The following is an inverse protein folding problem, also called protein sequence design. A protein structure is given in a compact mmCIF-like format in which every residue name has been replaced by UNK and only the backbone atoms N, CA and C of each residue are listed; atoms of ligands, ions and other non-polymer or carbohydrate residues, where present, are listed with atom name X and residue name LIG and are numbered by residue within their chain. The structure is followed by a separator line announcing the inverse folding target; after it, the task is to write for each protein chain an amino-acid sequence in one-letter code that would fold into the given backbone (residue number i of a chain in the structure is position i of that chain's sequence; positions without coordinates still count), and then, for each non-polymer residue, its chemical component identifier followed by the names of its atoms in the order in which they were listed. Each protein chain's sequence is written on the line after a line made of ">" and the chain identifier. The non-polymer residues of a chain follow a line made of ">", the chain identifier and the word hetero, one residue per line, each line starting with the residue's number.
data_IF_343929474433
#
_entry.id   IF_343929474433
#
_cell.length_a   1.000
_cell.length_b   1.000
_cell.length_c   1.000
_cell.angle_alpha   90.00
_cell.angle_beta   90.00
_cell.angle_gamma   90.00
#
_symmetry.space_group_name_H-M   'P 1'
#
loop_
_entity.id
_entity.type
_entity.pdbx_description
1 polymer ?
#
# COMPACT_ATOMS: atom_id res chain seq x y z
N UNK A 1 -6.10 11.55 -2.01
CA UNK A 1 -7.15 12.15 -2.47
C UNK A 1 -7.88 11.55 -3.35
N UNK A 2 -9.58 10.69 -3.02
CA UNK A 2 -10.28 9.85 -3.13
C UNK A 2 -10.86 10.51 -4.46
N UNK A 3 -10.52 9.87 -5.39
CA UNK A 3 -10.98 10.22 -7.20
C UNK A 3 -11.66 8.90 -7.21
N UNK A 4 -13.05 8.94 -7.46
CA UNK A 4 -14.05 7.86 -7.95
C UNK A 4 -13.13 7.59 -9.58
N UNK A 5 -13.16 6.40 -9.93
CA UNK A 5 -13.22 6.16 -11.28
C UNK A 5 -13.79 5.50 -11.92
N UNK A 6 -14.49 5.71 -13.27
CA UNK A 6 -15.22 4.89 -14.25
C UNK A 6 -14.55 4.64 -15.40
N UNK A 7 -15.14 3.45 -16.10
CA UNK A 7 -14.51 3.28 -17.22
C UNK A 7 -13.73 4.30 -18.42
N UNK A 8 -12.86 4.24 -18.67
CA UNK A 8 -12.28 5.73 -19.56
C UNK A 8 -11.69 6.54 -18.91
N UNK A 9 -11.82 6.67 -17.45
CA UNK A 9 -11.28 7.85 -16.81
C UNK A 9 -9.33 7.23 -16.93
N UNK A 10 -8.79 8.27 -16.45
CA UNK A 10 -7.08 8.07 -16.78
C UNK A 10 -6.84 9.03 -15.68
N UNK A 11 -5.84 8.79 -14.54
CA UNK A 11 -4.91 9.27 -14.00
C UNK A 11 -3.48 9.45 -13.48
N UNK A 12 -2.84 10.16 -13.24
CA UNK A 12 -1.33 9.84 -12.83
C UNK A 12 -0.81 10.10 -11.63
N UNK A 13 -0.25 8.94 -11.50
CA UNK A 13 0.57 9.21 -9.87
C UNK A 13 1.79 9.57 -10.09
N UNK A 14 2.64 10.98 -9.42
CA UNK A 14 3.75 11.22 -9.48
C UNK A 14 4.76 10.22 -8.68
N UNK A 15 6.38 9.88 -9.28
CA UNK A 15 7.07 9.02 -8.69
C UNK A 15 7.28 8.90 -7.17
N UNK A 16 7.56 7.94 -6.79
CA UNK A 16 7.61 8.21 -5.03
C UNK A 16 6.35 8.45 -3.93
N UNK A 17 5.32 8.75 -4.54
CA UNK A 17 3.77 9.24 -3.73
C UNK A 17 3.58 7.71 -3.43
N UNK A 18 2.78 7.74 -2.22
CA UNK A 18 1.90 6.73 -1.59
C UNK A 18 0.86 6.86 -2.42
N UNK A 19 -0.17 5.66 -2.70
CA UNK A 19 -1.18 5.45 -3.55
C UNK A 19 -1.75 4.00 -3.45
N UNK A 20 -3.40 3.92 -3.20
CA UNK A 20 -3.85 3.10 -3.40
C UNK A 20 -5.06 3.02 -4.06
N UNK A 21 -5.87 1.97 -4.67
CA UNK A 21 -6.89 1.59 -5.20
C UNK A 21 -7.77 1.13 -4.36
N UNK A 22 -9.29 1.47 -4.33
CA UNK A 22 -10.34 0.60 -3.76
C UNK A 22 -11.37 0.41 -4.46
N UNK A 23 -11.98 -1.11 -4.50
CA UNK A 23 -13.52 -0.88 -5.10
C UNK A 23 -14.44 -0.88 -4.54
N UNK A 24 -15.09 -0.30 -4.78
CA UNK A 24 -16.27 -0.17 -3.84
C UNK A 24 -17.65 -0.19 -4.41
N UNK A 25 -17.92 -1.06 -5.97
CA UNK A 25 -19.27 -1.16 -6.97
C UNK A 25 -19.67 -2.78 -6.72
N UNK A 26 -20.11 -3.37 -7.89
CA UNK A 26 -20.73 -4.77 -7.62
C UNK A 26 -20.17 -4.98 -8.86
N UNK A 27 -20.22 -6.58 -8.38
CA UNK A 27 -18.44 -7.74 -9.45
C UNK A 27 -17.18 -7.01 -9.47
N UNK A 28 -16.24 -7.20 -10.82
CA UNK A 28 -15.25 -6.84 -11.22
C UNK A 28 -14.76 -5.71 -11.62
N UNK A 29 -13.70 -5.17 -10.95
CA UNK A 29 -13.15 -4.27 -11.80
C UNK A 29 -11.76 -4.15 -12.37
N UNK A 30 -11.33 -3.92 -13.30
CA UNK A 30 -9.93 -4.37 -13.64
C UNK A 30 -9.22 -2.33 -14.18
N UNK A 31 -7.90 -2.57 -13.80
CA UNK A 31 -7.56 -1.39 -14.18
C UNK A 31 -5.99 -1.73 -15.36
N UNK A 32 -5.89 -0.69 -16.02
CA UNK A 32 -4.32 -1.23 -16.66
C UNK A 32 -3.52 0.18 -16.37
N UNK A 33 -2.50 -0.31 -15.66
CA UNK A 33 -1.53 0.58 -15.36
C UNK A 33 0.01 0.26 -16.42
N UNK A 34 0.22 1.55 -17.04
CA UNK A 34 1.78 1.79 -17.69
C UNK A 34 2.90 3.07 -16.33
N UNK A 35 3.73 2.41 -16.85
CA UNK A 35 4.55 2.40 -15.60
C UNK A 35 6.44 2.98 -16.99
N UNK A 36 6.67 4.46 -16.91
CA UNK A 36 7.83 4.86 -17.33
C UNK A 36 9.19 4.25 -17.24
N UNK A 37 9.45 3.46 -16.48
CA UNK A 37 10.39 2.60 -16.14
C UNK A 37 9.90 1.39 -16.61
N UNK A 38 11.53 0.52 -17.22
CA UNK A 38 11.05 -0.87 -17.46
C UNK A 38 11.56 -1.33 -16.09
N UNK A 39 11.87 -0.83 -15.33
CA UNK A 39 11.97 -1.38 -14.07
C UNK A 39 11.73 -0.33 -12.76
N UNK A 40 10.24 -0.17 -12.81
CA UNK A 40 10.32 0.98 -12.17
C UNK A 40 9.82 0.24 -9.92
N UNK A 41 10.30 -0.85 -9.80
CA UNK A 41 9.86 -1.52 -8.51
C UNK A 41 8.97 -0.82 -7.79
N UNK A 42 8.34 -1.76 -6.82
CA UNK A 42 6.80 -1.29 -6.42
C UNK A 42 7.16 -1.74 -4.75
N UNK A 43 6.61 -1.01 -3.83
CA UNK A 43 6.91 -1.38 -2.35
C UNK A 43 5.71 -1.18 -1.75
N UNK A 44 5.01 -2.58 -1.18
CA UNK A 44 3.71 -2.53 -0.73
C UNK A 44 3.76 -2.57 0.57
N UNK A 45 3.61 -0.88 1.16
CA UNK A 45 3.94 -0.48 2.44
C UNK A 45 3.45 -1.30 3.56
N UNK A 46 2.45 -2.42 3.46
CA UNK A 46 1.69 -3.24 4.75
C UNK A 46 3.04 -4.33 4.35
N UNK A 47 3.46 -4.91 4.19
CA UNK A 47 4.72 -5.97 3.83
C UNK A 47 5.93 -5.18 4.20
N UNK A 48 6.62 -3.95 3.73
CA UNK A 48 7.61 -3.58 3.86
C UNK A 48 7.98 -2.88 5.66
N UNK A 49 6.51 -3.23 6.19
CA UNK A 49 6.59 -2.22 7.41
C UNK A 49 6.66 -3.67 8.33
N UNK A 50 5.44 -4.64 8.31
CA UNK A 50 5.03 -5.88 8.94
C UNK A 50 5.32 -7.05 8.38
N UNK A 51 5.66 -7.42 7.03
CA UNK A 51 6.51 -8.38 6.94
C UNK A 51 8.12 -8.55 6.30
N UNK A 52 8.49 -7.63 6.68
CA UNK A 52 10.04 -7.50 6.48
C UNK A 52 11.09 -8.27 6.87
N UNK A 53 11.90 -8.96 6.39
CA UNK A 53 12.82 -10.13 6.50
C UNK A 53 14.46 -9.55 6.80
N UNK A 54 14.63 -9.41 7.77
CA UNK A 54 14.27 -9.48 9.46
C UNK A 54 12.88 -8.99 9.40
N UNK A 55 12.26 -9.00 10.19
CA UNK A 55 11.30 -8.43 10.91
C UNK A 55 11.11 -6.91 11.99
N UNK A 56 10.95 -5.49 11.38
CA UNK A 56 11.00 -4.31 12.09
C UNK A 56 10.82 -4.73 13.82
N UNK A 57 11.57 -4.49 14.71
CA UNK A 57 11.22 -4.04 15.86
C UNK A 57 10.13 -4.40 16.29
N UNK A 58 9.08 -4.94 17.11
CA UNK A 58 8.10 -4.35 17.34
C UNK A 58 7.79 -3.21 18.54
N UNK A 59 8.74 -2.87 18.80
CA UNK A 59 9.52 -1.73 20.07
C UNK A 59 9.31 -0.44 19.29
N UNK A 60 10.10 -0.59 18.28
CA UNK A 60 9.91 0.49 16.85
C UNK A 60 8.58 0.74 16.26
N UNK A 61 8.34 -0.02 16.24
CA UNK A 61 6.92 -0.17 15.29
C UNK A 61 5.47 0.22 16.35
N UNK A 62 5.67 -0.04 17.18
CA UNK A 62 4.47 0.09 18.64
C UNK A 62 5.03 1.52 18.83
N UNK A 63 6.22 2.12 19.08
CA UNK A 63 6.69 3.92 19.30
C UNK A 63 6.24 4.56 17.51
N UNK A 64 6.15 4.29 17.01
CA UNK A 64 5.65 5.09 15.65
C UNK A 64 4.27 4.89 15.58
N UNK A 65 3.86 3.83 15.83
CA UNK A 65 2.69 3.67 15.48
C UNK A 65 1.89 4.28 16.22
N UNK A 66 2.14 4.64 17.80
CA UNK A 66 1.43 4.76 19.02
C UNK A 66 0.59 3.53 19.25
N UNK A 67 0.24 2.57 19.42
CA UNK A 67 -0.14 1.40 19.70
C UNK A 67 0.16 0.45 20.62
N UNK A 68 -0.40 -0.51 21.11
CA UNK A 68 0.68 -1.62 21.95
C UNK A 68 1.04 -2.56 21.52
N UNK A 69 1.95 -3.59 21.80
CA UNK A 69 2.83 -4.28 21.43
C UNK A 69 1.93 -5.58 20.70
N UNK A 70 0.78 -5.66 20.99
CA UNK A 70 -0.03 -6.93 21.05
C UNK A 70 -1.19 -6.77 19.62
N UNK A 71 -0.91 -5.76 19.30
CA UNK A 71 -1.35 -5.17 18.10
C UNK A 71 0.06 -5.12 16.78
N UNK A 72 0.98 -4.53 17.10
CA UNK A 72 2.05 -4.75 16.14
C UNK A 72 2.36 -6.26 16.16
N UNK A 73 2.10 -7.31 17.26
CA UNK A 73 2.83 -8.85 17.13
C UNK A 73 1.00 -9.33 16.30
N UNK A 74 0.32 -8.67 16.06
CA UNK A 74 -0.80 -9.49 15.67
C UNK A 74 -0.64 -9.06 14.16
N UNK A 75 -0.32 -7.66 13.77
CA UNK A 75 0.36 -7.18 12.11
C UNK A 75 1.57 -8.09 11.68
N UNK A 76 1.82 -8.67 12.23
CA UNK A 76 3.48 -9.17 12.01
C UNK A 76 3.15 -10.93 11.77
N UNK A 77 1.94 -11.23 11.80
CA UNK A 77 2.15 -12.51 11.86
C UNK A 77 0.94 -12.67 10.28
#
# INVERSE_FOLDING_TARGET
>A
MLLVLNKGDVFVFPIGLIHYQLYVGYGNAVAIAGLSSQNPGTITIADALFKANPPISSEVLTKAFQVDKSTIDYLQK
#
